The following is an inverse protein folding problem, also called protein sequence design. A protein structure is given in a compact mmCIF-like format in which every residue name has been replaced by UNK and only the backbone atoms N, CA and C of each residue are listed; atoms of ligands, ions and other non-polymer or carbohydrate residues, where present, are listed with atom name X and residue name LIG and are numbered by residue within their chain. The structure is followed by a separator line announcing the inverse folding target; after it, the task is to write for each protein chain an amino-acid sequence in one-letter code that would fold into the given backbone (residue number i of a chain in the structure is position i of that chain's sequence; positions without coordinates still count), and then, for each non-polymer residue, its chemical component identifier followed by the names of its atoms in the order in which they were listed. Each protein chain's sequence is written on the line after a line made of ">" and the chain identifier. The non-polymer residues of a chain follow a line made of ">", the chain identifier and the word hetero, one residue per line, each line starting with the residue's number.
data_IF_007009045756
#
_entry.id   IF_007009045756
#
_cell.length_a   1.000
_cell.length_b   1.000
_cell.length_c   1.000
_cell.angle_alpha   90.00
_cell.angle_beta   90.00
_cell.angle_gamma   90.00
#
_symmetry.space_group_name_H-M   'P 1'
#
loop_
_entity.id
_entity.type
_entity.pdbx_description
1 polymer ?
#
# COMPACT_ATOMS: atom_id res chain seq x y z
N UNK A 1 9.51 2.68 33.30
CA UNK A 1 8.47 1.24 33.80
C UNK A 1 7.61 0.87 32.55
N UNK A 2 7.56 0.22 31.76
CA UNK A 2 6.66 0.16 30.70
C UNK A 2 5.19 -0.43 31.07
N UNK A 3 4.21 0.26 30.84
CA UNK A 3 2.63 -0.01 31.00
C UNK A 3 2.48 -1.30 30.36
N UNK A 4 1.49 -2.40 30.91
CA UNK A 4 1.34 -3.28 30.34
C UNK A 4 0.06 -2.99 29.37
N UNK A 5 0.38 -3.35 28.30
CA UNK A 5 -0.42 -3.45 27.08
C UNK A 5 -1.80 -4.34 27.44
N UNK A 6 -3.12 -3.60 27.50
CA UNK A 6 -4.27 -4.41 27.22
C UNK A 6 -4.48 -5.09 26.29
N UNK A 7 -5.64 -5.59 26.08
CA UNK A 7 -5.68 -6.81 24.74
C UNK A 7 -5.98 -5.84 24.04
N UNK A 8 -6.78 -4.80 23.28
CA UNK A 8 -6.74 -3.56 22.86
C UNK A 8 -6.07 -3.14 21.62
N UNK A 9 -4.95 -2.65 22.46
CA UNK A 9 -3.71 -2.37 22.50
C UNK A 9 -3.02 -3.40 21.58
N UNK A 10 -2.78 -4.66 22.30
CA UNK A 10 -2.25 -5.62 21.83
C UNK A 10 -2.38 -6.04 19.78
N UNK A 11 -4.15 -5.86 19.89
CA UNK A 11 -4.95 -6.18 19.02
C UNK A 11 -3.99 -5.14 18.10
N UNK A 12 -4.49 -3.97 18.08
CA UNK A 12 -4.18 -2.73 17.16
C UNK A 12 -2.50 -3.15 16.69
N UNK A 13 -1.39 -3.35 17.66
CA UNK A 13 -0.44 -3.43 17.25
C UNK A 13 -0.01 -4.71 16.16
N UNK A 14 -0.75 -5.68 16.43
CA UNK A 14 -0.88 -7.09 15.92
C UNK A 14 -1.19 -6.38 14.20
N UNK A 15 -2.11 -5.57 14.20
CA UNK A 15 -2.84 -5.29 12.94
C UNK A 15 -1.62 -4.45 12.48
N UNK A 16 -0.89 -3.33 13.02
CA UNK A 16 0.29 -2.80 12.48
C UNK A 16 1.21 -3.53 11.99
N UNK A 17 1.78 -4.62 12.83
CA UNK A 17 2.74 -5.22 12.34
C UNK A 17 2.41 -6.39 11.30
N UNK A 18 1.04 -6.74 11.13
CA UNK A 18 0.39 -7.62 9.58
C UNK A 18 0.75 -6.92 8.59
N UNK A 19 1.32 -5.90 8.44
CA UNK A 19 2.04 -5.32 6.92
C UNK A 19 0.66 -4.83 6.42
N UNK A 20 1.22 -4.20 5.11
CA UNK A 20 -0.11 -3.89 3.93
C UNK A 20 -0.40 -5.40 3.07
N UNK A 21 -1.25 -5.43 3.25
CA UNK A 21 -1.99 -6.59 2.53
C UNK A 21 -1.87 -6.28 0.67
N UNK A 22 -1.64 -7.02 -0.34
CA UNK A 22 -1.09 -6.47 -1.42
C UNK A 22 -2.38 -5.73 -2.04
N UNK A 23 -3.90 -6.14 -1.83
CA UNK A 23 -4.65 -5.69 -2.51
C UNK A 23 -4.99 -4.04 -1.87
N UNK A 24 -4.72 -3.79 -1.01
CA UNK A 24 -4.35 -2.28 0.14
C UNK A 24 -2.91 -1.44 -0.75
N UNK A 25 -1.71 -1.74 -0.94
CA UNK A 25 -0.86 -1.81 -1.55
C UNK A 25 -1.03 -1.03 -2.78
N UNK A 26 -2.22 -1.98 -3.29
CA UNK A 26 -2.15 -1.20 -4.82
C UNK A 26 -3.09 -0.40 -4.81
N UNK A 27 -4.38 -0.14 -3.98
CA UNK A 27 -5.14 1.34 -3.63
C UNK A 27 -4.28 2.32 -3.63
N UNK A 28 -3.06 2.15 -2.51
CA UNK A 28 -2.47 3.24 -2.27
C UNK A 28 -1.34 3.91 -2.90
N UNK A 29 -0.95 2.95 -4.19
CA UNK A 29 -0.07 3.21 -5.63
C UNK A 29 -0.81 3.80 -6.33
N UNK A 30 -2.39 3.49 -6.35
CA UNK A 30 -2.66 4.51 -7.79
C UNK A 30 -3.24 5.73 -7.23
N UNK A 31 -3.47 5.63 -5.40
CA UNK A 31 -3.53 7.56 -4.85
C UNK A 31 -2.28 7.71 -4.99
N UNK A 32 -1.30 7.54 -4.71
CA UNK A 32 -0.07 8.05 -4.81
C UNK A 32 0.26 8.44 -6.07
N UNK A 33 -0.69 8.00 -7.58
CA UNK A 33 -0.36 8.21 -8.81
C UNK A 33 -1.23 9.36 -8.70
N UNK A 34 -2.74 9.45 -8.57
CA UNK A 34 -3.28 10.56 -8.65
C UNK A 34 -2.60 12.01 -7.83
N UNK A 35 -1.95 11.66 -7.04
CA UNK A 35 -1.47 12.99 -6.04
C UNK A 35 -0.55 13.41 -6.79
N UNK A 36 0.47 12.64 -7.39
CA UNK A 36 1.34 12.89 -8.23
C UNK A 36 0.88 13.51 -9.19
N UNK A 37 0.35 13.32 -9.86
CA UNK A 37 -0.01 13.61 -11.46
C UNK A 37 -1.16 15.28 -10.87
N UNK A 38 -1.81 15.61 -10.12
CA UNK A 38 -2.26 16.68 -9.60
C UNK A 38 -1.00 17.51 -9.06
N UNK A 39 -0.31 17.43 -8.81
CA UNK A 39 0.97 18.25 -8.50
C UNK A 39 2.07 18.43 -9.81
N UNK A 40 2.01 17.95 -10.57
CA UNK A 40 2.27 17.91 -12.10
C UNK A 40 3.58 17.09 -12.01
N UNK A 41 3.80 16.04 -11.47
CA UNK A 41 4.85 15.05 -11.58
C UNK A 41 4.47 13.78 -12.10
N UNK A 42 4.21 14.50 -14.00
CA UNK A 42 3.84 13.42 -14.48
C UNK A 42 4.35 12.26 -14.81
N UNK A 43 5.69 12.11 -14.95
CA UNK A 43 6.07 11.43 -15.17
C UNK A 43 6.49 9.77 -13.65
N UNK A 44 6.58 10.70 -12.71
CA UNK A 44 6.44 9.74 -11.48
C UNK A 44 5.46 9.21 -11.29
N UNK A 45 3.99 9.90 -11.31
CA UNK A 45 2.96 9.51 -11.97
C UNK A 45 2.23 8.27 -12.68
N UNK A 46 3.39 8.21 -13.72
CA UNK A 46 2.99 7.30 -14.82
C UNK A 46 3.65 6.02 -14.25
N UNK A 47 4.64 6.12 -13.82
CA UNK A 47 5.45 4.92 -12.79
C UNK A 47 4.79 4.28 -11.74
N UNK A 48 3.92 5.21 -11.15
CA UNK A 48 3.41 4.82 -9.94
C UNK A 48 2.22 3.76 -10.49
N UNK A 49 1.29 4.23 -11.87
CA UNK A 49 0.43 3.73 -12.26
C UNK A 49 0.84 2.31 -13.24
N UNK A 50 2.10 2.11 -13.48
CA UNK A 50 2.56 1.32 -14.06
C UNK A 50 2.91 -0.15 -12.75
N UNK A 51 3.35 0.90 -11.98
CA UNK A 51 3.85 -0.08 -10.87
C UNK A 51 2.13 -0.90 -10.08
N UNK A 52 0.94 0.16 -9.90
CA UNK A 52 -0.38 -0.93 -9.24
C UNK A 52 -0.41 -1.55 -10.31
N UNK A 53 -0.51 -1.89 -11.96
CA UNK A 53 -0.46 -2.19 -12.76
C UNK A 53 0.26 -3.80 -12.93
N UNK A 54 1.57 -3.74 -12.46
CA UNK A 54 2.26 -4.83 -12.14
C UNK A 54 1.77 -5.66 -10.67
N UNK A 55 1.75 -4.89 -10.13
CA UNK A 55 0.89 -5.44 -8.72
C UNK A 55 -0.12 -6.55 -8.77
N UNK A 56 -1.07 -5.57 -9.33
CA UNK A 56 -2.10 -6.19 -9.65
C UNK A 56 -2.67 -7.56 -10.76
N UNK A 57 -1.29 -7.84 -11.74
CA UNK A 57 -0.80 -9.09 -12.75
C UNK A 57 -0.45 -9.69 -11.73
N UNK A 58 0.79 -9.55 -10.96
CA UNK A 58 1.30 -10.36 -9.55
C UNK A 58 0.46 -10.91 -8.86
N UNK A 59 -0.46 -10.48 -8.22
CA UNK A 59 -1.66 -11.10 -7.35
C UNK A 59 -2.72 -11.72 -7.52
N UNK A 60 -2.92 -11.94 -9.50
CA UNK A 60 -3.81 -12.49 -9.93
C UNK A 60 -3.08 -13.96 -10.67
N UNK A 61 -1.57 -14.15 -10.10
CA UNK A 61 -0.79 -15.36 -10.48
C UNK A 61 -0.51 -15.69 -11.85
N UNK A 62 -1.18 -14.40 -12.90
CA UNK A 62 -0.85 -14.17 -13.89
C UNK A 62 0.81 -13.65 -14.35
N UNK A 63 1.67 -13.99 -14.89
CA UNK A 63 3.04 -13.67 -15.14
C UNK A 63 2.76 -12.90 -16.26
N UNK A 64 3.46 -11.53 -16.13
CA UNK A 64 3.44 -10.80 -17.48
C UNK A 64 4.88 -10.71 -17.77
#
# INVERSE_FOLDING_TARGET
>A
MMRELDEEERQVLRDLDAGVSTPDLIVMVRDLAEILRGRGHVVQASVAEIAADRLSLLSTGIRA
#
